data_IF_654234059094
#
_entry.id   IF_654234059094
#
_cell.length_a   1.000
_cell.length_b   1.000
_cell.length_c   1.000
_cell.angle_alpha   90.00
_cell.angle_beta   90.00
_cell.angle_gamma   90.00
#
_symmetry.space_group_name_H-M   'P 1'
#
loop_
_entity.id
_entity.type
_entity.pdbx_description
1 polymer ?
#
# COMPACT_ATOMS: atom_id res chain seq x y z
N UNK A 1 -6.93 -10.00 30.38
CA UNK A 1 -6.83 -8.44 29.80
C UNK A 1 -5.29 -8.60 29.24
N UNK A 2 -4.33 -9.26 29.12
CA UNK A 2 -2.77 -9.41 28.09
C UNK A 2 -3.06 -9.92 26.90
N UNK A 3 -3.68 -11.13 26.83
CA UNK A 3 -4.48 -11.84 25.14
C UNK A 3 -4.72 -11.12 24.43
N UNK A 4 -6.25 -10.10 24.93
CA UNK A 4 -6.72 -9.11 24.15
C UNK A 4 -5.62 -8.48 23.43
N UNK A 5 -4.52 -7.62 24.36
CA UNK A 5 -3.94 -6.65 23.91
C UNK A 5 -2.97 -7.10 22.72
N UNK A 6 -2.08 -8.22 23.21
CA UNK A 6 -1.50 -9.04 22.32
C UNK A 6 -2.56 -9.68 21.01
N UNK A 7 -3.30 -9.83 21.05
CA UNK A 7 -3.94 -9.83 19.79
C UNK A 7 -4.60 -8.78 18.62
N UNK A 8 -4.63 -7.78 19.26
CA UNK A 8 -4.91 -6.79 19.00
C UNK A 8 -3.69 -6.12 18.39
N UNK A 9 -2.46 -6.28 18.60
CA UNK A 9 -1.24 -5.81 18.49
C UNK A 9 -1.10 -6.62 16.70
N UNK A 10 -0.99 -8.32 16.85
CA UNK A 10 -0.79 -8.92 16.04
C UNK A 10 -1.77 -8.53 14.85
N UNK A 11 -3.01 -8.39 15.43
CA UNK A 11 -3.91 -8.10 13.55
C UNK A 11 -3.24 -6.40 13.36
N UNK A 12 -3.05 -5.96 14.22
CA UNK A 12 -2.42 -4.66 13.63
C UNK A 12 -1.34 -4.88 12.47
N UNK A 13 -0.39 -5.17 12.88
CA UNK A 13 0.92 -5.91 12.00
C UNK A 13 0.32 -6.52 10.89
N UNK A 14 -0.45 -7.76 10.86
CA UNK A 14 -1.12 -8.11 9.75
C UNK A 14 -1.68 -7.48 8.80
N UNK A 15 -2.73 -6.56 9.23
CA UNK A 15 -3.15 -5.53 8.43
C UNK A 15 -2.41 -4.52 8.11
N UNK A 16 -1.51 -4.19 8.42
CA UNK A 16 -0.19 -3.28 7.62
C UNK A 16 0.56 -4.15 6.86
N UNK A 17 0.68 -5.29 7.01
CA UNK A 17 1.80 -6.31 5.98
C UNK A 17 0.71 -6.38 4.68
N UNK A 18 -0.96 -6.78 4.86
CA UNK A 18 -1.71 -6.79 3.98
C UNK A 18 -2.14 -5.46 2.80
N UNK A 19 -1.75 -4.43 3.91
CA UNK A 19 -1.68 -3.16 3.05
C UNK A 19 -0.97 -3.38 2.21
N UNK A 20 0.23 -3.45 3.02
CA UNK A 20 1.79 -3.66 1.74
C UNK A 20 1.92 -4.29 0.52
N UNK A 21 1.87 -5.78 1.03
CA UNK A 21 1.32 -6.82 -0.24
C UNK A 21 0.16 -6.06 -1.01
N UNK A 22 -0.71 -5.33 -1.08
CA UNK A 22 -2.05 -4.99 -1.70
C UNK A 22 -1.08 -4.13 -2.44
N UNK A 23 -0.30 -2.81 -2.11
CA UNK A 23 0.37 -2.00 -2.73
C UNK A 23 1.54 -2.77 -4.04
N UNK A 24 1.90 -3.87 -3.70
CA UNK A 24 2.96 -4.33 -4.06
C UNK A 24 2.33 -5.25 -5.44
N UNK A 25 1.35 -5.92 -4.89
CA UNK A 25 0.47 -6.66 -6.12
C UNK A 25 0.21 -6.01 -6.99
N UNK A 26 -0.47 -4.36 -6.56
CA UNK A 26 -1.11 -3.84 -7.77
C UNK A 26 -0.23 -2.96 -8.70
N UNK A 27 1.22 -2.56 -7.82
CA UNK A 27 2.35 -2.60 -8.76
C UNK A 27 3.16 -3.59 -9.74
N UNK A 28 2.88 -4.55 -9.27
CA UNK A 28 3.29 -5.99 -10.41
C UNK A 28 2.54 -5.92 -11.60
N UNK A 29 0.61 -5.62 -11.07
CA UNK A 29 -0.08 -5.42 -12.27
C UNK A 29 -0.30 -4.29 -12.96
N UNK A 30 0.20 -3.26 -12.61
CA UNK A 30 0.08 -2.14 -12.67
C UNK A 30 1.46 -2.19 -14.14
N UNK A 31 2.53 -2.53 -13.85
CA UNK A 31 3.72 -3.14 -14.39
C UNK A 31 3.71 -3.93 -15.41
N UNK A 32 3.07 -4.99 -15.56
CA UNK A 32 2.72 -5.97 -16.21
C UNK A 32 1.72 -5.37 -17.10
N UNK A 33 0.66 -4.34 -17.18
CA UNK A 33 -0.24 -4.28 -18.10
C UNK A 33 0.93 -3.02 -18.86
N UNK A 34 1.52 -2.33 -17.88
CA UNK A 34 2.16 -0.98 -18.67
C UNK A 34 3.63 -1.68 -19.84
N UNK A 35 4.12 -2.54 -19.40
CA UNK A 35 5.26 -2.97 -20.35
C UNK A 35 4.56 -3.73 -21.54
N UNK A 36 3.42 -4.10 -21.55
CA UNK A 36 2.62 -4.23 -23.11
C UNK A 36 2.20 -3.05 -23.60
N UNK A 37 2.29 -2.20 -23.17
CA UNK A 37 1.99 -0.77 -24.16
C UNK A 37 3.00 -0.11 -24.08
N UNK A 38 4.15 0.01 -23.31
CA UNK A 38 5.33 0.82 -23.97
C UNK A 38 6.65 0.41 -22.74
N UNK A 39 7.44 -0.43 -22.89
CA UNK A 39 8.40 -0.94 -22.01
C UNK A 39 9.31 0.04 -21.48
N UNK A 40 9.62 1.26 -22.40
CA UNK A 40 10.28 2.44 -21.61
C UNK A 40 9.30 3.25 -20.38
N UNK A 41 8.86 2.89 -20.36
CA UNK A 41 8.01 3.80 -19.15
C UNK A 41 7.51 3.34 -18.52
N UNK A 42 7.42 1.96 -18.57
CA UNK A 42 6.53 1.15 -17.89
C UNK A 42 6.95 0.86 -16.40
N UNK A 43 8.39 1.33 -16.10
CA UNK A 43 9.24 1.48 -14.45
C UNK A 43 8.57 2.84 -14.08
N UNK A 44 8.73 3.88 -14.70
CA UNK A 44 8.33 5.06 -14.10
C UNK A 44 7.05 5.59 -14.18
N UNK A 45 6.23 4.93 -14.65
CA UNK A 45 4.52 5.09 -14.32
C UNK A 45 4.04 4.21 -12.82
N UNK A 46 3.94 2.99 -13.64
CA UNK A 46 4.01 1.86 -12.93
C UNK A 46 4.14 2.36 -11.15
N UNK A 47 5.51 2.91 -10.95
CA UNK A 47 6.08 3.38 -9.62
C UNK A 47 5.25 4.41 -9.30
N UNK A 48 5.22 5.78 -10.28
CA UNK A 48 4.47 6.75 -9.56
C UNK A 48 3.29 6.41 -9.42
N UNK A 49 2.51 5.59 -10.34
CA UNK A 49 0.96 5.19 -10.08
C UNK A 49 0.98 4.77 -8.54
N UNK A 50 1.55 3.25 -7.86
CA UNK A 50 1.84 3.35 -6.94
C UNK A 50 2.02 3.81 -5.81
N UNK A 51 3.36 5.10 -6.18
CA UNK A 51 3.76 6.08 -4.60
C UNK A 51 3.26 7.03 -4.92
N UNK A 52 1.93 7.41 -5.42
CA UNK A 52 0.71 8.25 -5.37
C UNK A 52 -0.11 7.63 -4.80
N UNK A 53 -0.50 6.24 -4.95
CA UNK A 53 -1.66 5.27 -3.98
C UNK A 53 -1.14 5.21 -2.51
N UNK A 54 0.07 4.87 -2.66
CA UNK A 54 0.14 4.90 -0.95
C UNK A 54 0.45 5.64 -0.59
N UNK A 55 0.84 6.87 -0.96
CA UNK A 55 1.05 8.36 -0.27
C UNK A 55 -0.07 9.15 -0.35
N UNK A 56 -1.29 8.88 -0.98
CA UNK A 56 -2.79 8.94 -0.61
C UNK A 56 -3.11 8.04 0.19
N UNK A 57 -3.07 6.59 0.57
CA UNK A 57 -3.08 5.99 1.79
C UNK A 57 -2.83 5.98 2.59
N UNK A 58 -1.54 6.64 2.68
CA UNK A 58 -0.88 7.17 3.98
C UNK A 58 -1.00 8.51 5.00
N UNK A 59 -1.73 9.20 3.68
CA UNK A 59 -1.98 11.23 4.36
C UNK A 59 -3.22 10.62 4.74
N UNK A 60 -4.25 9.53 4.33
CA UNK A 60 -5.96 9.59 4.73
C UNK A 60 -5.39 8.96 6.23
N UNK A 61 -4.50 7.89 6.38
CA UNK A 61 -4.12 7.37 8.01
C UNK A 61 -3.80 8.36 8.50
N UNK A 62 -2.58 9.24 8.24
CA UNK A 62 -2.35 10.38 9.37
C UNK A 62 -3.23 11.51 9.90
N UNK A 63 -4.22 12.07 8.44
CA UNK A 63 -4.86 12.75 8.68
C UNK A 63 -6.16 12.36 9.61
N UNK A 64 -6.55 11.05 9.77
CA UNK A 64 -7.45 10.39 10.60
C UNK A 64 -7.04 9.87 11.80
N UNK A 65 -5.72 9.94 12.26
CA UNK A 65 -5.25 9.93 13.40
C UNK A 65 -4.90 11.34 14.07
N UNK A 66 -5.19 12.21 13.34
CA UNK A 66 -4.61 13.77 14.19
C UNK A 66 -6.04 14.63 13.93
N UNK A 67 -7.27 13.92 13.32
CA UNK A 67 -8.28 14.56 13.47
C UNK A 67 -9.47 13.98 14.33
N UNK A 68 -9.09 13.27 15.35
CA UNK A 68 -9.43 12.50 16.40
C UNK A 68 -8.94 13.12 18.36
#
# INVERSE_FOLDING_TARGET
>A
MQMYQALRKVWQVLSFLLLLYGFYLFFLFAWDTLVRVEEKVALPVAFLLTAVLAGVSALFWVRKRRGG
#
